data_IF_785366291032
#
_entry.id   IF_785366291032
#
_cell.length_a   1.000
_cell.length_b   1.000
_cell.length_c   1.000
_cell.angle_alpha   90.00
_cell.angle_beta   90.00
_cell.angle_gamma   90.00
#
_symmetry.space_group_name_H-M   'P 1'
#
loop_
_entity.id
_entity.type
_entity.pdbx_description
1 polymer ?
#
# COMPACT_ATOMS: atom_id res chain seq x y z
N UNK A 1 12.21 -16.36 15.25
CA UNK A 1 11.68 -14.21 16.02
C UNK A 1 11.51 -13.47 14.79
N UNK A 2 10.44 -12.76 14.95
CA UNK A 2 9.86 -11.91 13.93
C UNK A 2 10.94 -10.61 14.40
N UNK A 3 11.03 -9.79 12.90
CA UNK A 3 11.64 -8.49 12.82
C UNK A 3 10.40 -7.41 13.67
N UNK A 4 11.09 -6.22 14.35
CA UNK A 4 10.20 -6.00 15.47
C UNK A 4 9.38 -4.57 14.21
N UNK A 5 8.27 -4.46 14.75
CA UNK A 5 7.72 -3.62 13.77
C UNK A 5 7.96 -2.08 13.89
N UNK A 6 8.44 -1.32 14.50
CA UNK A 6 9.42 -0.12 14.39
C UNK A 6 10.28 -0.58 13.42
N UNK A 7 11.59 -1.35 13.24
CA UNK A 7 11.89 -1.55 12.34
C UNK A 7 11.49 -1.39 10.80
N UNK A 8 10.54 -2.46 10.22
CA UNK A 8 9.62 -2.32 9.59
C UNK A 8 9.43 -1.15 9.25
N UNK A 9 8.69 -0.44 10.22
CA UNK A 9 8.06 1.35 9.58
C UNK A 9 9.12 1.98 9.00
N UNK A 10 10.32 1.50 9.67
CA UNK A 10 11.74 2.45 9.53
C UNK A 10 12.04 2.25 8.10
N UNK A 11 12.44 0.86 7.59
CA UNK A 11 12.58 0.22 6.44
C UNK A 11 11.56 1.12 5.51
N UNK A 12 10.41 0.86 5.49
CA UNK A 12 9.99 1.15 4.28
C UNK A 12 9.76 2.70 4.21
N UNK A 13 9.64 3.69 5.29
CA UNK A 13 9.61 4.90 5.66
C UNK A 13 11.23 5.38 4.88
N UNK A 14 12.40 4.66 4.71
CA UNK A 14 13.15 4.88 3.83
C UNK A 14 13.19 4.71 2.57
N UNK A 15 12.12 4.12 1.97
CA UNK A 15 11.71 4.13 0.67
C UNK A 15 10.92 4.94 0.10
N UNK A 16 10.19 6.06 1.08
CA UNK A 16 8.92 7.11 0.42
C UNK A 16 9.77 8.49 0.17
N UNK A 17 9.59 8.54 -0.98
CA UNK A 17 9.83 9.76 -1.86
C UNK A 17 8.65 11.03 -1.96
N UNK A 18 9.46 12.40 -2.41
CA UNK A 18 7.97 13.12 -2.93
C UNK A 18 7.16 13.15 -2.07
N UNK A 19 5.83 13.30 -2.28
CA UNK A 19 4.59 13.53 -1.73
C UNK A 19 4.36 12.46 -0.51
N UNK A 20 4.71 11.17 -0.41
CA UNK A 20 4.75 10.01 0.21
C UNK A 20 5.90 10.59 1.29
N UNK A 21 6.88 11.09 1.56
CA UNK A 21 7.65 11.38 2.64
C UNK A 21 7.27 12.76 3.17
N UNK A 22 6.67 13.40 2.48
CA UNK A 22 5.71 14.90 3.25
C UNK A 22 4.74 14.37 3.96
N UNK A 23 4.21 13.39 3.64
CA UNK A 23 2.92 12.98 3.72
C UNK A 23 2.99 12.34 5.43
N UNK A 24 4.03 11.37 5.50
CA UNK A 24 4.84 10.81 7.04
C UNK A 24 5.15 11.48 7.83
N UNK A 25 5.60 12.54 7.25
CA UNK A 25 6.97 13.37 8.30
C UNK A 25 5.69 14.34 8.97
N UNK A 26 4.74 14.64 8.15
CA UNK A 26 3.02 15.46 9.02
C UNK A 26 2.67 15.01 9.51
N UNK A 27 1.95 13.23 9.18
CA UNK A 27 1.46 12.98 10.03
C UNK A 27 1.74 12.33 11.39
N UNK A 28 3.33 11.96 11.33
CA UNK A 28 4.32 11.64 12.65
C UNK A 28 3.84 12.75 13.18
N UNK A 29 4.39 13.81 12.86
CA UNK A 29 4.42 14.91 13.89
C UNK A 29 3.35 15.10 14.33
N UNK A 30 2.30 14.84 13.85
CA UNK A 30 0.79 15.23 14.11
C UNK A 30 0.57 14.41 15.43
N UNK A 31 1.06 12.76 15.02
CA UNK A 31 0.61 11.77 16.67
C UNK A 31 1.66 12.27 17.45
N UNK A 32 2.97 12.96 17.88
CA UNK A 32 4.12 13.36 18.56
C UNK A 32 4.93 12.17 18.40
N UNK A 33 5.53 12.77 17.03
CA UNK A 33 6.58 12.22 16.70
C UNK A 33 7.10 11.38 16.71
N UNK A 34 8.27 11.32 17.39
CA UNK A 34 9.66 9.50 17.33
C UNK A 34 8.98 8.74 18.06
N UNK A 35 8.07 9.33 19.55
CA UNK A 35 7.57 8.88 20.17
C UNK A 35 6.45 7.60 20.10
N UNK A 36 5.99 8.66 18.96
CA UNK A 36 4.76 7.59 18.52
C UNK A 36 5.03 6.43 17.72
N UNK A 37 6.08 6.56 16.58
CA UNK A 37 6.52 5.41 15.91
C UNK A 37 7.02 4.37 16.72
N UNK A 38 7.48 4.42 17.92
CA UNK A 38 7.68 3.07 18.92
C UNK A 38 6.45 2.41 19.33
N UNK A 39 5.36 2.99 19.50
CA UNK A 39 4.12 2.42 19.92
C UNK A 39 3.37 2.24 18.37
N UNK A 40 3.53 2.85 17.28
CA UNK A 40 2.80 2.13 15.94
C UNK A 40 3.13 0.48 15.84
N UNK A 41 1.94 -0.16 15.76
CA UNK A 41 2.12 -1.47 14.82
C UNK A 41 2.40 -1.75 13.48
N UNK A 42 2.81 -2.93 13.09
CA UNK A 42 2.85 -2.60 11.51
C UNK A 42 1.62 -2.89 10.81
N UNK A 43 0.43 -3.58 11.20
CA UNK A 43 -0.43 -3.85 11.04
C UNK A 43 -0.84 -2.34 10.43
N UNK A 44 -1.62 -1.33 11.70
CA UNK A 44 -1.68 -0.02 12.14
C UNK A 44 -1.42 1.15 10.89
N UNK A 45 0.30 0.53 10.81
CA UNK A 45 1.05 0.88 9.49
C UNK A 45 0.57 1.21 8.24
N UNK A 46 0.16 -0.14 7.89
CA UNK A 46 -0.40 -0.63 7.09
C UNK A 46 -1.46 -0.09 6.39
N UNK A 47 -2.55 -0.25 7.34
CA UNK A 47 -3.76 -0.09 7.13
C UNK A 47 -3.63 1.90 7.10
N UNK A 48 -3.41 2.76 8.07
CA UNK A 48 -2.84 4.15 7.79
C UNK A 48 -2.19 4.58 5.73
N UNK A 49 -1.04 3.63 5.70
CA UNK A 49 -0.36 3.58 4.17
C UNK A 49 -1.38 3.10 3.09
N UNK A 50 -2.46 2.37 3.44
CA UNK A 50 -3.48 1.73 2.24
C UNK A 50 -4.57 2.83 2.41
N UNK A 51 -4.72 3.12 3.38
CA UNK A 51 -5.99 4.39 3.30
C UNK A 51 -5.68 5.36 2.39
N UNK A 52 -4.20 5.84 2.71
CA UNK A 52 -3.80 7.39 2.04
C UNK A 52 -3.56 6.99 0.43
N UNK A 53 -3.01 6.00 0.59
CA UNK A 53 -2.23 5.57 -1.08
C UNK A 53 -3.45 4.47 -1.90
N UNK A 54 -3.83 4.03 -1.64
CA UNK A 54 -4.71 3.00 -1.86
C UNK A 54 -6.10 3.09 -1.06
N UNK A 55 -6.97 4.28 -1.61
CA UNK A 55 -8.03 4.54 -1.33
C UNK A 55 -9.18 3.03 -1.67
N UNK A 56 -10.48 2.42 -0.98
CA UNK A 56 -11.63 1.50 -0.98
C UNK A 56 -11.56 1.57 -2.57
N UNK A 57 -12.45 3.16 -3.08
CA UNK A 57 -12.68 3.30 -4.89
C UNK A 57 -11.45 2.88 -5.35
N UNK A 58 -10.42 2.98 -5.14
CA UNK A 58 -9.35 2.35 -6.19
C UNK A 58 -9.39 0.59 -6.13
N UNK A 59 -9.39 0.35 -4.75
CA UNK A 59 -9.33 -1.04 -4.79
C UNK A 59 -10.09 -2.00 -5.28
N UNK A 60 -11.76 -1.39 -5.35
CA UNK A 60 -13.28 -1.59 -5.77
C UNK A 60 -13.18 -1.46 -7.05
N UNK A 61 -11.94 0.02 -7.91
CA UNK A 61 -12.36 -0.21 -9.47
C UNK A 61 -11.06 -1.67 -9.15
N UNK A 62 -10.30 -1.84 -8.96
CA UNK A 62 -9.47 -2.91 -9.22
C UNK A 62 -10.24 -3.97 -9.20
N UNK A 63 -10.61 -4.57 -8.23
CA UNK A 63 -11.84 -5.72 -8.35
C UNK A 63 -12.52 -5.67 -9.35
N UNK A 64 -13.31 -4.69 -10.03
CA UNK A 64 -14.12 -4.88 -10.67
C UNK A 64 -13.75 -5.34 -11.97
N UNK A 65 -12.22 -4.29 -12.32
CA UNK A 65 -11.51 -4.49 -13.45
C UNK A 65 -11.32 -6.00 -13.50
N UNK A 66 -10.49 -6.49 -11.98
CA UNK A 66 -10.32 -8.16 -12.20
C UNK A 66 -11.66 -8.50 -12.88
N UNK A 67 -12.66 -8.62 -12.27
CA UNK A 67 -13.72 -9.83 -12.42
C UNK A 67 -14.08 -9.70 -13.94
N UNK A 68 -13.74 -8.26 -14.40
CA UNK A 68 -13.84 -8.40 -16.01
C UNK A 68 -12.99 -9.15 -16.88
N UNK A 69 -11.83 -9.09 -16.31
CA UNK A 69 -11.11 -10.02 -16.81
C UNK A 69 -11.82 -11.31 -17.67
N UNK A 70 -11.71 -11.56 -18.68
CA UNK A 70 -12.34 -13.20 -19.26
C UNK A 70 -11.90 -13.18 -20.31
N UNK A 71 -11.87 -14.75 -20.58
CA UNK A 71 -11.09 -15.27 -21.78
C UNK A 71 -11.78 -15.56 -22.41
N UNK A 72 -11.83 -14.55 -24.31
CA UNK A 72 -12.75 -15.77 -24.97
C UNK A 72 -12.47 -15.66 -25.90
N UNK A 73 -13.37 -16.95 -26.74
CA UNK A 73 -12.50 -17.32 -27.88
C UNK A 73 -11.75 -16.74 -28.89
N UNK A 74 -11.68 -15.55 -28.92
CA UNK A 74 -11.06 -14.84 -29.81
C UNK A 74 -9.75 -14.21 -29.47
N UNK A 75 -9.27 -14.78 -28.50
CA UNK A 75 -8.26 -14.07 -27.77
C UNK A 75 -6.43 -15.22 -27.96
N UNK A 76 -5.84 -15.03 -27.89
CA UNK A 76 -5.03 -16.25 -27.33
C UNK A 76 -4.52 -16.78 -25.84
N UNK A 77 -4.50 -17.33 -25.20
CA UNK A 77 -3.76 -17.13 -23.87
C UNK A 77 -2.87 -16.44 -23.58
N UNK A 78 -2.06 -16.12 -24.50
CA UNK A 78 -1.03 -15.15 -24.20
C UNK A 78 -1.71 -13.67 -24.23
N UNK A 79 -2.41 -12.95 -24.74
CA UNK A 79 -2.81 -12.10 -25.01
C UNK A 79 -3.93 -11.73 -23.61
N UNK A 80 -4.95 -12.61 -23.36
CA UNK A 80 -5.38 -12.95 -21.68
C UNK A 80 -4.66 -12.64 -20.68
N UNK A 81 -3.20 -13.44 -20.36
CA UNK A 81 -2.09 -13.17 -19.32
C UNK A 81 -1.67 -12.23 -19.09
N UNK A 82 -1.65 -11.33 -20.74
CA UNK A 82 -1.13 -9.63 -20.35
C UNK A 82 -1.67 -8.71 -19.56
N UNK A 83 -3.35 -8.98 -19.27
CA UNK A 83 -4.01 -8.42 -18.78
C UNK A 83 -3.30 -8.48 -17.05
N UNK A 84 -2.76 -9.65 -16.52
CA UNK A 84 -2.22 -9.88 -15.36
C UNK A 84 -1.02 -10.02 -14.71
N UNK A 85 -0.38 -9.17 -16.20
CA UNK A 85 1.11 -8.88 -15.73
C UNK A 85 1.29 -7.13 -15.60
#
# INVERSE_FOLDING_TARGET
MGCEDAFKTRLVVYKFEGDALAWWKAYKQAKGGDVWLITVTWEEFKELFFLQFFPRAEQECLKREYHSIRQTDTKTSTEFMQRFL
#
